data_IF_666754173523
#
_entry.id   IF_666754173523
#
_cell.length_a   1.000
_cell.length_b   1.000
_cell.length_c   1.000
_cell.angle_alpha   90.00
_cell.angle_beta   90.00
_cell.angle_gamma   90.00
#
_symmetry.space_group_name_H-M   'P 1'
#
loop_
_entity.id
_entity.type
_entity.pdbx_description
1 polymer ?
#
# COMPACT_ATOMS: atom_id res chain seq x y z
N UNK A 1 -14.52 4.22 4.33
CA UNK A 1 -14.71 2.06 3.84
C UNK A 1 -16.11 2.78 3.14
N UNK A 2 -16.32 1.83 2.08
CA UNK A 2 -17.26 1.60 1.44
C UNK A 2 -17.33 -0.11 1.33
N UNK A 3 -18.00 -0.75 1.80
CA UNK A 3 -18.47 -2.02 2.07
C UNK A 3 -20.08 -2.46 1.19
N UNK A 4 -20.36 -3.75 0.49
CA UNK A 4 -21.72 -3.90 0.53
C UNK A 4 -21.55 -5.27 -0.38
N UNK A 5 -22.36 -6.23 -1.20
CA UNK A 5 -22.71 -6.74 -1.97
C UNK A 5 -22.33 -6.47 -3.24
N UNK A 6 -21.82 -7.06 -4.12
CA UNK A 6 -21.48 -7.04 -5.52
C UNK A 6 -22.87 -6.59 -6.35
N UNK A 7 -22.68 -5.34 -7.59
CA UNK A 7 -24.01 -4.88 -7.93
C UNK A 7 -24.06 -3.80 -6.94
N UNK A 8 -24.06 -3.12 -5.65
CA UNK A 8 -23.91 -1.81 -5.23
C UNK A 8 -23.62 -0.35 -5.63
N UNK A 9 -22.75 -0.58 -6.50
CA UNK A 9 -22.33 0.84 -6.96
C UNK A 9 -21.16 1.24 -6.19
N UNK A 10 -20.56 0.72 -5.20
CA UNK A 10 -19.15 1.14 -4.65
C UNK A 10 -18.22 1.63 -5.86
N UNK A 11 -18.65 1.01 -7.00
CA UNK A 11 -16.93 0.81 -7.72
C UNK A 11 -17.40 2.46 -8.43
N UNK A 12 -18.72 2.60 -8.63
CA UNK A 12 -19.23 3.91 -9.75
C UNK A 12 -18.96 5.43 -8.26
N UNK A 13 -19.46 4.86 -6.92
CA UNK A 13 -18.58 5.70 -5.92
C UNK A 13 -17.68 6.17 -5.92
N UNK A 14 -16.53 5.27 -6.14
CA UNK A 14 -15.51 5.11 -5.98
C UNK A 14 -14.85 6.38 -7.00
N UNK A 15 -15.33 5.78 -8.61
CA UNK A 15 -14.75 6.36 -9.30
C UNK A 15 -15.06 8.36 -9.56
N UNK A 16 -16.70 8.79 -9.01
CA UNK A 16 -16.59 9.57 -8.50
C UNK A 16 -16.22 10.41 -7.93
N UNK A 17 -15.37 9.84 -6.48
CA UNK A 17 -14.96 10.45 -5.34
C UNK A 17 -13.90 10.39 -6.03
N UNK A 18 -12.75 9.55 -6.81
CA UNK A 18 -11.17 9.85 -7.08
C UNK A 18 -11.10 10.96 -8.24
N UNK A 19 -12.11 11.30 -9.31
CA UNK A 19 -12.21 11.98 -10.22
C UNK A 19 -12.69 13.44 -9.52
N UNK A 20 -13.69 13.82 -8.64
CA UNK A 20 -13.71 15.15 -8.00
C UNK A 20 -13.03 15.42 -6.83
N UNK A 21 -11.80 14.51 -6.41
CA UNK A 21 -10.95 14.82 -5.11
C UNK A 21 -10.31 16.10 -5.56
N UNK A 22 -9.86 16.84 -5.16
CA UNK A 22 -8.56 18.02 -5.10
C UNK A 22 -7.84 17.85 -5.33
N UNK A 23 -6.89 16.50 -5.00
CA UNK A 23 -5.52 16.21 -4.82
C UNK A 23 -5.20 16.21 -6.55
N UNK A 24 -3.86 16.31 -6.85
CA UNK A 24 -3.61 16.55 -8.56
C UNK A 24 -3.66 15.07 -8.38
N UNK A 25 -4.00 14.82 -9.82
CA UNK A 25 -3.53 13.57 -10.85
C UNK A 25 -2.45 12.33 -11.02
N UNK A 26 -1.29 13.30 -10.42
CA UNK A 26 -0.03 12.15 -9.87
C UNK A 26 0.66 11.95 -8.48
N UNK A 27 -0.72 12.61 -7.52
CA UNK A 27 -0.69 12.38 -6.48
C UNK A 27 -1.66 11.13 -5.52
N UNK A 28 -2.40 11.11 -6.82
CA UNK A 28 -3.79 9.97 -6.61
C UNK A 28 -3.44 9.02 -7.20
N UNK A 29 -3.81 7.66 -6.92
CA UNK A 29 -3.83 6.25 -7.43
C UNK A 29 -5.14 5.42 -7.36
N UNK A 30 -5.42 4.75 -7.91
CA UNK A 30 -6.72 4.00 -8.11
C UNK A 30 -6.03 2.49 -8.57
N UNK A 31 -6.45 1.79 -7.71
CA UNK A 31 -5.86 0.43 -7.66
C UNK A 31 -6.40 -0.53 -7.04
N UNK A 32 -6.27 -1.96 -7.65
CA UNK A 32 -6.84 -3.60 -6.98
C UNK A 32 -5.85 -3.94 -6.57
N UNK A 33 -6.61 -4.24 -5.25
CA UNK A 33 -5.38 -4.18 -3.52
C UNK A 33 -4.62 -5.52 -3.93
N UNK A 34 -4.90 -6.79 -4.82
CA UNK A 34 -3.49 -7.43 -5.47
C UNK A 34 -2.91 -6.88 -5.77
N UNK A 35 -3.20 -6.12 -7.08
CA UNK A 35 -2.30 -5.16 -8.10
C UNK A 35 -1.14 -4.49 -7.34
N UNK A 36 -1.57 -3.92 -6.33
CA UNK A 36 -0.71 -2.91 -5.37
C UNK A 36 0.16 -3.62 -4.19
N UNK A 37 -0.33 -5.20 -3.58
CA UNK A 37 0.16 -5.79 -3.03
C UNK A 37 1.38 -6.60 -3.42
N UNK A 38 1.89 -6.97 -4.91
CA UNK A 38 2.07 -7.37 -5.89
C UNK A 38 3.33 -6.13 -6.15
N UNK A 39 2.99 -5.30 -5.84
CA UNK A 39 4.12 -3.97 -6.09
C UNK A 39 5.19 -3.51 -4.67
N UNK A 40 4.06 -3.18 -3.56
CA UNK A 40 4.86 -3.70 -2.55
C UNK A 40 5.65 -4.92 -2.46
N UNK A 41 5.76 -5.96 -2.44
CA UNK A 41 6.14 -7.53 -2.33
C UNK A 41 7.66 -6.83 -3.57
N UNK A 42 7.44 -6.66 -4.86
CA UNK A 42 8.59 -6.15 -5.53
C UNK A 42 9.40 -5.09 -4.93
N UNK A 43 9.05 -3.94 -4.58
CA UNK A 43 10.15 -3.01 -4.23
C UNK A 43 10.92 -3.79 -2.67
N UNK A 44 9.88 -4.35 -1.75
CA UNK A 44 10.47 -4.82 -0.65
C UNK A 44 11.87 -6.11 -1.47
N UNK A 45 11.36 -7.13 -1.77
CA UNK A 45 12.46 -7.61 -2.86
C UNK A 45 13.77 -6.91 -3.49
N UNK A 46 12.90 -5.95 -4.05
CA UNK A 46 14.78 -5.25 -4.49
C UNK A 46 15.68 -4.56 -3.52
N UNK A 47 15.57 -3.70 -2.96
CA UNK A 47 15.51 -3.52 -1.47
C UNK A 47 16.37 -4.29 -0.96
N UNK A 48 16.04 -6.00 -0.78
CA UNK A 48 16.19 -6.57 0.41
C UNK A 48 17.77 -6.81 -0.82
N UNK A 49 17.09 -7.34 -2.08
CA UNK A 49 18.08 -7.69 -3.30
C UNK A 49 19.74 -6.89 -2.82
N UNK A 50 19.43 -5.47 -2.70
CA UNK A 50 19.92 -4.60 -2.82
C UNK A 50 21.17 -4.47 -2.00
N UNK A 51 20.44 -4.57 -0.35
CA UNK A 51 21.19 -4.45 0.62
C UNK A 51 21.99 -5.79 0.39
N UNK A 52 21.57 -6.94 -0.05
CA UNK A 52 22.40 -8.19 0.29
C UNK A 52 23.50 -7.74 -0.83
N UNK A 53 23.64 -7.46 -1.66
CA UNK A 53 24.81 -7.24 -2.57
C UNK A 53 25.64 -6.48 -1.58
N UNK A 54 25.61 -5.34 -0.84
CA UNK A 54 26.03 -4.23 -0.47
C UNK A 54 26.57 -4.57 0.98
N UNK A 55 26.10 -5.41 1.51
CA UNK A 55 26.64 -5.96 2.95
C UNK A 55 26.92 -7.39 3.18
N UNK A 56 26.78 -8.37 2.05
CA UNK A 56 27.19 -9.38 2.36
C UNK A 56 26.03 -10.52 2.95
N UNK A 57 26.41 -11.32 2.90
CA UNK A 57 25.44 -12.88 3.55
C UNK A 57 25.59 -12.99 4.94
N UNK A 58 25.91 -11.63 5.97
CA UNK A 58 25.84 -11.89 7.28
C UNK A 58 24.98 -10.87 7.86
N UNK A 59 24.20 -10.17 6.65
CA UNK A 59 22.98 -9.55 7.32
C UNK A 59 22.01 -10.55 8.24
N UNK A 60 22.07 -10.74 9.38
CA UNK A 60 21.15 -10.93 10.01
C UNK A 60 19.98 -10.19 9.84
N UNK A 61 19.00 -10.51 9.76
CA UNK A 61 17.48 -9.19 9.19
C UNK A 61 17.70 -8.46 10.73
N UNK A 62 18.43 -7.45 10.42
CA UNK A 62 18.39 -6.41 11.55
C UNK A 62 17.08 -5.51 11.47
N UNK A 63 16.54 -6.04 12.67
CA UNK A 63 14.86 -5.73 12.81
C UNK A 63 14.92 -4.51 13.81
N UNK A 64 16.24 -3.72 13.55
CA UNK A 64 16.24 -2.21 13.89
C UNK A 64 15.66 -1.67 12.93
N UNK A 65 15.08 -0.26 13.43
CA UNK A 65 13.54 0.32 12.78
C UNK A 65 14.29 0.94 11.57
N UNK A 66 15.91 1.25 11.74
CA UNK A 66 16.43 1.69 10.50
C UNK A 66 16.26 1.36 9.38
N UNK A 67 16.62 -0.21 9.46
CA UNK A 67 16.55 -1.19 8.10
C UNK A 67 15.82 -1.78 7.86
N UNK A 68 14.56 -1.38 8.38
CA UNK A 68 13.07 -2.31 7.59
C UNK A 68 12.62 -1.62 6.35
N UNK A 69 12.67 -2.42 5.28
CA UNK A 69 12.48 -2.42 3.94
C UNK A 69 11.14 -2.31 3.52
N UNK A 70 10.12 -2.17 4.16
CA UNK A 70 9.01 -2.21 4.61
C UNK A 70 8.90 -0.70 4.92
N UNK A 71 9.23 -0.16 5.56
CA UNK A 71 9.20 1.08 6.21
C UNK A 71 9.75 2.32 5.10
N UNK A 72 11.24 1.17 4.51
CA UNK A 72 11.44 2.43 3.08
C UNK A 72 10.82 2.43 2.09
N UNK A 73 9.99 1.25 1.71
CA UNK A 73 9.16 1.04 0.22
C UNK A 73 7.54 2.04 0.87
N UNK A 74 6.95 2.06 2.41
CA UNK A 74 6.66 3.20 2.83
C UNK A 74 6.71 4.54 2.49
N UNK A 75 7.65 5.17 3.09
CA UNK A 75 8.47 6.37 2.62
C UNK A 75 8.50 6.80 1.28
N UNK A 76 8.83 5.78 0.44
CA UNK A 76 8.89 6.41 -0.85
C UNK A 76 7.40 6.51 -1.29
N UNK A 77 6.34 5.19 -1.41
CA UNK A 77 5.04 5.70 -1.51
C UNK A 77 4.52 6.68 -1.05
N UNK A 78 4.34 7.32 0.45
CA UNK A 78 4.52 8.41 0.91
C UNK A 78 4.71 9.39 -0.10
N UNK A 79 5.68 9.76 -0.79
CA UNK A 79 6.18 11.57 -1.65
C UNK A 79 5.41 10.78 -3.18
N UNK A 80 5.18 9.80 -3.56
CA UNK A 80 4.82 9.22 -4.71
C UNK A 80 3.19 9.84 -4.62
N UNK A 81 2.04 9.37 -3.39
CA UNK A 81 0.63 9.37 -3.31
C UNK A 81 0.66 10.24 -2.45
N UNK A 82 -0.57 10.96 -2.49
CA UNK A 82 -0.94 11.14 -1.44
C UNK A 82 -2.50 10.75 -1.03
N UNK A 83 -3.25 10.19 -2.62
CA UNK A 83 -4.54 9.70 -2.19
C UNK A 83 -4.56 8.10 -2.41
N UNK A 84 -4.65 7.07 -1.84
CA UNK A 84 -4.46 6.08 -2.47
C UNK A 84 -6.15 5.40 -2.21
N UNK A 85 -6.80 4.76 -3.35
CA UNK A 85 -7.94 4.27 -3.84
C UNK A 85 -8.19 2.74 -4.33
N UNK A 86 -8.20 1.93 -3.18
CA UNK A 86 -8.37 0.49 -3.49
C UNK A 86 -9.80 0.02 -4.11
N UNK A 87 -9.52 -0.35 -4.94
CA UNK A 87 -10.78 -1.24 -5.35
C UNK A 87 -10.73 -3.16 -4.97
N UNK A 88 -11.74 -3.55 -4.23
CA UNK A 88 -11.53 -5.05 -3.96
C UNK A 88 -10.63 -5.46 -3.24
N UNK A 89 -10.84 -4.51 -2.19
CA UNK A 89 -9.86 -4.96 -0.70
C UNK A 89 -10.44 -5.62 0.37
N UNK A 90 -8.98 -6.85 -0.08
CA UNK A 90 -9.78 -8.46 0.91
C UNK A 90 -7.93 -8.77 1.07
N UNK A 91 -7.84 -8.78 2.46
CA UNK A 91 -6.42 -9.47 2.64
C UNK A 91 -6.97 -10.86 3.14
N UNK A 92 -6.17 -11.86 2.49
CA UNK A 92 -6.46 -12.87 2.70
C UNK A 92 -5.07 -14.04 3.69
N UNK A 93 -4.03 -13.69 3.55
CA UNK A 93 -2.93 -13.94 4.14
C UNK A 93 -2.28 -13.36 5.21
N UNK A 94 -1.89 -14.00 6.61
CA UNK A 94 -1.47 -13.27 7.44
C UNK A 94 -0.31 -12.58 7.52
N UNK A 95 0.79 -12.97 6.64
CA UNK A 95 1.76 -12.86 6.27
C UNK A 95 1.70 -10.64 5.11
N UNK A 96 1.07 -10.94 4.67
CA UNK A 96 0.32 -9.97 3.71
C UNK A 96 -0.13 -8.93 4.85
N UNK A 97 -1.14 -9.24 6.05
CA UNK A 97 -1.19 -8.23 6.95
C UNK A 97 -0.53 -7.62 8.10
N UNK A 98 0.60 -8.52 8.14
CA UNK A 98 2.03 -8.03 8.79
C UNK A 98 2.91 -6.55 8.26
N UNK A 99 2.76 -6.75 6.58
CA UNK A 99 3.28 -6.18 5.49
C UNK A 99 2.53 -4.73 5.94
N UNK A 100 0.96 -4.86 5.66
CA UNK A 100 -0.01 -3.86 5.25
C UNK A 100 0.08 -3.07 6.88
N UNK A 101 0.19 -3.79 7.88
CA UNK A 101 0.31 -2.55 9.54
C UNK A 101 0.88 -1.94 9.39
N UNK A 102 2.18 -2.46 8.92
CA UNK A 102 3.67 -1.34 8.82
C UNK A 102 3.71 -0.37 7.94
N UNK A 103 3.45 -0.55 7.13
CA UNK A 103 3.21 0.21 5.41
C UNK A 103 2.03 1.24 5.73
N UNK A 104 1.11 0.98 5.78
CA UNK A 104 -0.22 2.35 6.55
C UNK A 104 0.31 3.38 7.46
N UNK A 105 0.99 2.91 8.74
CA UNK A 105 1.26 3.34 10.20
C UNK A 105 2.58 4.48 9.22
N UNK A 106 3.34 4.30 8.10
CA UNK A 106 3.97 5.08 7.76
C UNK A 106 3.09 5.79 6.99
N UNK A 107 2.58 5.53 5.92
CA UNK A 107 1.66 6.53 5.18
C UNK A 107 0.57 7.30 5.70
N UNK A 108 0.44 6.53 6.71
CA UNK A 108 -0.84 7.58 7.44
C UNK A 108 -0.29 8.50 8.64
N UNK A 109 1.06 8.40 8.78
CA UNK A 109 1.91 8.88 9.58
C UNK A 109 2.34 10.01 8.80
N UNK A 110 2.21 10.20 7.54
CA UNK A 110 3.20 10.71 6.16
C UNK A 110 1.58 11.63 5.74
N UNK A 111 -0.05 11.58 6.01
CA UNK A 111 -0.31 12.29 5.70
C UNK A 111 -1.27 11.56 4.42
N UNK A 112 -0.73 10.37 3.60
CA UNK A 112 -1.23 9.52 3.15
C UNK A 112 -2.90 8.88 3.60
N UNK A 113 -3.84 9.70 2.47
CA UNK A 113 -5.21 9.17 2.86
C UNK A 113 -5.73 8.00 2.20
N UNK A 114 -5.87 7.04 2.75
CA UNK A 114 -6.42 5.61 1.66
C UNK A 114 -8.22 5.78 2.21
N UNK A 115 -8.56 5.19 0.77
CA UNK A 115 -10.31 4.92 0.50
C UNK A 115 -10.31 3.35 -0.01
N UNK A 116 -10.99 2.53 0.49
CA UNK A 116 -11.07 1.08 -0.12
C UNK A 116 -12.91 0.97 -0.40
N UNK A 117 -12.49 0.08 -1.20
CA UNK A 117 -13.42 -0.50 -1.57
C UNK A 117 -14.42 -2.21 -1.48
N UNK A 118 -14.84 -2.91 -0.38
CA UNK A 118 -14.73 -4.37 -0.18
C UNK A 118 -16.10 -4.63 -0.56
N UNK A 119 -16.39 -6.18 -1.46
CA UNK A 119 -17.33 -6.97 -1.55
C UNK A 119 -17.52 -7.96 0.09
N UNK A 120 -16.77 -7.67 1.00
CA UNK A 120 -16.89 -8.66 2.22
C UNK A 120 -16.57 -7.67 3.05
N UNK A 121 -17.50 -8.20 4.21
CA UNK A 121 -17.37 -6.81 5.62
C UNK A 121 -16.15 -7.30 6.02
#
# INVERSE_FOLDING_TARGET
FLHGDVGTGKSMLMDVFFKMSPIPHSKKQRVHFHSFMQDVHRRIHELKQADLRDKGRSFSIDVSIENNPIRRVALDLSKEVSLLCFDEFQVTDIADALILRQLFEVLFAHGTVMVATSNRP
#
